data_IF_300998641935
#
_entry.id   IF_300998641935
#
_cell.length_a   1.000
_cell.length_b   1.000
_cell.length_c   1.000
_cell.angle_alpha   90.00
_cell.angle_beta   90.00
_cell.angle_gamma   90.00
#
_symmetry.space_group_name_H-M   'P 1'
#
loop_
_entity.id
_entity.type
_entity.pdbx_description
1 polymer ?
#
# COMPACT_ATOMS: atom_id res chain seq x y z
N UNK A 1 -48.69 -14.62 34.79
CA UNK A 1 -48.37 -14.95 33.76
C UNK A 1 -46.65 -15.47 33.61
N UNK A 2 -45.85 -16.13 33.74
CA UNK A 2 -44.21 -15.69 32.92
C UNK A 2 -44.32 -15.99 31.68
N UNK A 3 -43.55 -15.41 30.74
CA UNK A 3 -43.17 -15.04 29.63
C UNK A 3 -42.48 -16.30 29.21
N UNK A 4 -42.62 -17.74 28.14
CA UNK A 4 -42.11 -18.45 27.99
C UNK A 4 -40.26 -18.54 27.72
N UNK A 5 -39.94 -18.83 28.69
CA UNK A 5 -38.39 -18.76 28.18
C UNK A 5 -37.36 -17.63 28.84
N UNK A 6 -38.09 -16.94 29.70
CA UNK A 6 -37.70 -15.91 30.40
C UNK A 6 -37.29 -16.23 31.78
N UNK A 7 -36.52 -16.03 32.64
CA UNK A 7 -37.39 -15.57 34.14
C UNK A 7 -38.01 -14.33 34.41
N UNK A 8 -38.13 -13.73 34.17
CA UNK A 8 -39.40 -12.55 34.28
C UNK A 8 -40.89 -12.72 34.55
N UNK A 9 -41.13 -12.46 35.83
CA UNK A 9 -42.36 -12.58 36.45
C UNK A 9 -43.47 -11.39 35.98
N UNK A 10 -44.48 -11.15 35.82
CA UNK A 10 -45.27 -9.65 35.77
C UNK A 10 -45.57 -9.54 37.33
N UNK A 11 -45.38 -10.22 38.34
CA UNK A 11 -45.33 -10.19 40.26
C UNK A 11 -44.11 -8.94 40.56
N UNK A 12 -42.82 -8.87 39.69
CA UNK A 12 -41.70 -8.57 40.15
C UNK A 12 -41.71 -6.99 40.42
N UNK A 13 -41.60 -6.00 41.36
CA UNK A 13 -41.73 -4.79 41.30
C UNK A 13 -40.43 -3.50 40.45
N UNK A 14 -39.55 -5.06 40.18
CA UNK A 14 -38.29 -3.90 38.71
C UNK A 14 -38.66 -4.50 37.28
N UNK A 15 -40.05 -5.03 36.97
CA UNK A 15 -40.35 -5.62 36.24
C UNK A 15 -40.15 -4.62 34.53
N UNK A 16 -40.25 -3.36 34.34
CA UNK A 16 -39.78 -2.58 33.25
C UNK A 16 -38.39 -2.73 33.36
N UNK A 17 -37.89 -2.62 34.40
CA UNK A 17 -36.14 -2.10 34.35
C UNK A 17 -35.28 -3.69 33.96
N UNK A 18 -35.69 -4.63 34.12
CA UNK A 18 -35.93 -6.17 33.25
C UNK A 18 -35.92 -6.61 31.64
N UNK A 19 -37.15 -5.36 31.39
CA UNK A 19 -37.82 -5.76 30.17
C UNK A 19 -36.44 -4.61 29.33
N UNK A 20 -36.14 -3.96 29.84
CA UNK A 20 -35.55 -2.46 29.04
C UNK A 20 -33.90 -3.46 28.70
N UNK A 21 -33.45 -3.98 30.14
CA UNK A 21 -32.38 -4.66 30.23
C UNK A 21 -32.82 -6.11 28.64
N UNK A 22 -32.89 -6.69 29.14
CA UNK A 22 -33.41 -8.11 27.82
C UNK A 22 -33.76 -7.24 26.54
N UNK A 23 -34.59 -5.95 26.09
CA UNK A 23 -34.67 -5.33 24.89
C UNK A 23 -33.45 -5.19 24.58
N UNK A 24 -32.33 -4.22 25.21
CA UNK A 24 -31.33 -3.63 25.27
C UNK A 24 -29.84 -4.86 24.63
N UNK A 25 -30.10 -6.53 25.85
CA UNK A 25 -29.68 -6.92 25.18
C UNK A 25 -29.69 -7.43 23.99
N UNK A 26 -30.74 -7.64 23.39
CA UNK A 26 -31.31 -8.29 21.72
C UNK A 26 -30.78 -7.49 21.19
N UNK A 27 -31.16 -5.76 20.87
CA UNK A 27 -30.51 -5.17 20.52
C UNK A 27 -28.96 -5.26 20.35
N UNK A 28 -28.13 -5.46 21.18
CA UNK A 28 -27.09 -5.59 20.95
C UNK A 28 -26.49 -7.14 20.50
N UNK A 29 -27.12 -8.09 20.56
CA UNK A 29 -26.97 -9.15 20.24
C UNK A 29 -27.23 -8.81 18.50
N UNK A 30 -28.14 -8.36 18.01
CA UNK A 30 -28.08 -7.74 16.30
C UNK A 30 -27.33 -7.35 16.02
N UNK A 31 -27.14 -6.24 16.83
CA UNK A 31 -25.79 -5.71 15.92
C UNK A 31 -24.72 -6.47 16.27
N UNK A 32 -24.36 -7.02 17.02
CA UNK A 32 -22.96 -7.70 16.86
C UNK A 32 -22.93 -8.79 15.99
N UNK A 33 -23.95 -9.77 15.95
CA UNK A 33 -24.09 -10.36 14.52
C UNK A 33 -24.01 -10.13 13.08
N UNK A 34 -24.55 -8.54 13.42
CA UNK A 34 -24.78 -8.11 11.99
C UNK A 34 -23.06 -6.96 11.58
N UNK A 35 -22.39 -7.00 12.97
CA UNK A 35 -20.72 -6.72 12.83
C UNK A 35 -20.40 -8.28 12.08
N UNK A 36 -20.61 -9.01 12.53
CA UNK A 36 -19.74 -10.40 12.17
C UNK A 36 -20.28 -10.69 10.90
N UNK A 37 -21.31 -10.68 10.00
CA UNK A 37 -21.59 -11.01 8.84
C UNK A 37 -21.03 -9.76 7.67
N UNK A 38 -20.97 -8.32 8.42
CA UNK A 38 -20.27 -7.54 7.68
C UNK A 38 -18.69 -7.44 7.42
N UNK A 39 -18.14 -8.16 8.82
CA UNK A 39 -16.61 -8.49 8.44
C UNK A 39 -16.42 -9.88 7.49
N UNK A 40 -17.13 -10.44 7.69
CA UNK A 40 -16.80 -11.84 6.98
C UNK A 40 -17.20 -11.55 5.72
N UNK A 41 -17.95 -10.63 5.07
CA UNK A 41 -17.99 -10.89 3.63
C UNK A 41 -17.15 -9.22 3.60
N UNK A 42 -16.99 -8.82 3.94
CA UNK A 42 -15.97 -7.59 3.50
C UNK A 42 -14.53 -8.30 3.19
N UNK A 43 -14.47 -9.26 4.46
CA UNK A 43 -12.78 -9.97 4.71
C UNK A 43 -12.82 -11.18 3.12
N UNK A 44 -14.26 -12.00 3.04
CA UNK A 44 -14.07 -12.60 1.53
C UNK A 44 -14.19 -11.68 0.03
N UNK A 45 -14.49 -10.62 -0.08
CA UNK A 45 -14.45 -9.42 -1.19
C UNK A 45 -13.51 -9.30 -1.38
N UNK A 46 -12.57 -9.12 0.01
CA UNK A 46 -11.31 -8.47 -0.25
C UNK A 46 -10.34 -10.01 -0.07
N UNK A 47 -9.80 -10.69 -0.19
CA UNK A 47 -9.73 -12.10 -0.54
C UNK A 47 -10.12 -12.45 -1.81
N UNK A 48 -10.90 -12.56 -2.43
CA UNK A 48 -11.45 -12.37 -3.54
C UNK A 48 -10.75 -11.60 -4.62
N UNK A 49 -10.76 -10.50 -4.71
CA UNK A 49 -10.19 -9.00 -4.62
C UNK A 49 -8.85 -9.55 -5.14
N UNK A 50 -8.12 -9.59 -3.73
CA UNK A 50 -6.45 -9.91 -4.23
C UNK A 50 -6.21 -10.64 -5.02
N UNK A 51 -6.87 -11.89 -4.76
CA UNK A 51 -6.64 -13.29 -5.51
C UNK A 51 -6.70 -13.14 -7.00
N UNK A 52 -7.68 -12.26 -7.90
CA UNK A 52 -7.80 -12.00 -8.82
C UNK A 52 -6.79 -10.78 -9.27
N UNK A 53 -6.66 -9.55 -8.24
CA UNK A 53 -4.91 -8.99 -8.42
C UNK A 53 -4.17 -9.41 -8.75
N UNK A 54 -3.81 -10.77 -8.29
CA UNK A 54 -2.67 -11.33 -8.47
C UNK A 54 -2.69 -12.59 -9.16
N UNK A 55 -3.71 -12.92 -9.59
CA UNK A 55 -3.92 -13.76 -11.52
C UNK A 55 -4.15 -13.15 -12.72
N UNK A 56 -5.19 -12.18 -12.43
CA UNK A 56 -5.60 -11.72 -13.60
C UNK A 56 -6.28 -10.06 -13.19
N UNK A 57 -5.27 -9.16 -13.29
CA UNK A 57 -5.63 -7.90 -13.17
C UNK A 57 -6.53 -7.10 -13.81
N UNK A 58 -6.19 -7.38 -14.94
CA UNK A 58 -7.51 -6.72 -16.36
C UNK A 58 -8.75 -7.18 -15.91
N UNK A 59 -8.92 -8.12 -15.57
CA UNK A 59 -10.44 -8.91 -14.92
C UNK A 59 -10.50 -8.13 -13.44
N UNK A 60 -10.04 -7.56 -12.52
CA UNK A 60 -10.43 -6.93 -11.20
C UNK A 60 -10.65 -5.43 -11.79
N UNK A 61 -9.81 -4.63 -12.50
CA UNK A 61 -9.67 -3.34 -13.53
C UNK A 61 -11.53 -3.38 -13.97
N UNK A 62 -11.41 -4.15 -14.82
CA UNK A 62 -13.06 -3.99 -15.82
C UNK A 62 -13.92 -4.48 -14.54
N UNK A 63 -14.37 -5.27 -13.71
CA UNK A 63 -14.78 -5.29 -12.48
C UNK A 63 -15.17 -3.99 -12.05
N UNK A 64 -14.08 -3.06 -11.13
CA UNK A 64 -14.31 -2.01 -10.75
C UNK A 64 -14.76 -0.75 -11.65
N UNK A 65 -14.15 -0.90 -13.17
CA UNK A 65 -14.72 0.16 -13.59
C UNK A 65 -16.56 0.21 -14.15
N UNK A 66 -16.97 1.13 -13.69
CA UNK A 66 -18.68 1.58 -13.45
C UNK A 66 -18.81 2.24 -14.88
N UNK A 67 -19.30 1.16 -15.85
CA UNK A 67 -19.48 1.68 -16.72
C UNK A 67 -20.48 3.06 -17.39
N UNK A 68 -20.71 3.17 -16.74
CA UNK A 68 -21.26 4.85 -16.79
C UNK A 68 -20.65 5.87 -16.14
N UNK A 69 -19.37 5.79 -16.11
CA UNK A 69 -18.64 6.61 -15.84
C UNK A 69 -17.24 6.67 -16.74
N UNK A 70 -16.67 5.78 -17.20
CA UNK A 70 -16.31 5.93 -18.58
C UNK A 70 -16.95 6.35 -20.00
N UNK A 71 -16.67 7.15 -19.71
CA UNK A 71 -17.11 8.06 -21.34
C UNK A 71 -17.41 7.33 -22.40
N UNK A 72 -18.35 7.22 -23.00
CA UNK A 72 -18.54 6.68 -24.33
C UNK A 72 -18.29 7.06 -25.60
N UNK A 73 -17.12 7.81 -25.57
CA UNK A 73 -16.56 8.39 -26.42
C UNK A 73 -15.51 8.29 -27.24
N UNK A 74 -15.25 7.75 -28.44
CA UNK A 74 -13.85 7.29 -29.77
C UNK A 74 -12.60 7.22 -28.39
N UNK A 75 -11.79 6.42 -28.07
CA UNK A 75 -10.19 7.33 -27.47
C UNK A 75 -9.91 8.02 -28.65
N UNK A 76 -9.06 8.46 -28.25
CA UNK A 76 -7.29 9.42 -28.82
C UNK A 76 -7.31 8.53 -30.05
N UNK A 77 -7.19 9.34 -31.18
CA UNK A 77 -6.46 8.54 -32.52
C UNK A 77 -5.17 8.18 -32.19
N UNK A 78 -5.17 7.22 -32.82
CA UNK A 78 -3.71 6.45 -32.38
C UNK A 78 -2.41 7.09 -32.81
N UNK A 79 -2.44 7.47 -34.28
CA UNK A 79 -1.37 8.29 -34.83
C UNK A 79 -1.37 9.69 -33.87
N UNK A 80 -2.43 10.11 -33.35
CA UNK A 80 -2.49 11.33 -32.62
C UNK A 80 -1.08 11.27 -31.01
N UNK A 81 -1.75 10.18 -30.60
CA UNK A 81 -1.57 9.49 -29.40
C UNK A 81 -0.12 9.07 -29.51
N UNK A 82 0.47 8.88 -30.74
CA UNK A 82 1.63 8.53 -30.90
C UNK A 82 2.47 9.57 -31.06
N UNK A 83 2.28 10.12 -32.12
CA UNK A 83 2.65 11.47 -32.25
C UNK A 83 3.29 12.46 -31.16
N UNK A 84 1.93 12.70 -30.41
CA UNK A 84 2.32 13.41 -28.99
C UNK A 84 3.13 13.40 -28.08
N UNK A 85 3.14 11.87 -27.59
CA UNK A 85 4.54 11.07 -27.09
C UNK A 85 5.90 10.62 -27.57
N UNK A 86 6.00 10.61 -29.01
CA UNK A 86 7.46 10.61 -29.80
C UNK A 86 7.36 12.64 -29.70
N UNK A 87 6.72 13.39 -29.98
CA UNK A 87 7.61 14.23 -29.86
C UNK A 87 7.99 15.10 -28.32
N UNK A 88 7.44 14.45 -27.30
CA UNK A 88 7.77 14.89 -26.10
C UNK A 88 9.06 13.94 -25.65
N UNK A 89 9.49 12.65 -26.16
CA UNK A 89 10.23 11.56 -25.80
C UNK A 89 11.56 11.71 -26.71
N UNK A 90 11.39 11.62 -28.13
CA UNK A 90 11.94 11.57 -29.51
C UNK A 90 12.20 12.74 -29.76
N UNK A 91 12.09 14.09 -29.74
CA UNK A 91 12.55 14.70 -29.87
C UNK A 91 13.61 15.49 -28.82
N UNK A 92 15.02 15.52 -28.93
CA UNK A 92 15.61 15.90 -28.31
C UNK A 92 15.51 17.69 -28.25
N UNK A 93 14.58 18.03 -27.14
CA UNK A 93 14.64 19.15 -26.39
C UNK A 93 16.16 20.09 -25.69
N UNK A 94 16.92 21.14 -26.93
CA UNK A 94 17.47 21.95 -26.09
C UNK A 94 17.01 22.64 -25.19
N UNK A 95 17.44 21.96 -23.79
CA UNK A 95 16.78 22.91 -22.27
C UNK A 95 17.94 24.08 -22.51
N UNK A 96 17.51 24.81 -22.23
CA UNK A 96 18.47 25.61 -21.87
C UNK A 96 18.87 26.84 -20.40
N UNK A 97 19.76 25.85 -19.87
CA UNK A 97 20.12 26.39 -18.29
C UNK A 97 19.57 27.68 -18.16
N UNK A 98 18.32 27.74 -17.16
CA UNK A 98 17.89 28.40 -16.92
C UNK A 98 18.60 28.98 -15.78
N UNK A 99 18.88 30.82 -15.38
CA UNK A 99 19.38 31.40 -14.11
C UNK A 99 19.41 30.65 -12.80
N UNK A 100 18.23 29.94 -12.97
CA UNK A 100 17.93 28.78 -11.31
C UNK A 100 19.52 27.70 -11.60
N UNK A 101 20.42 27.33 -12.51
CA UNK A 101 21.31 26.69 -12.15
C UNK A 101 22.47 27.00 -12.01
N UNK A 102 22.61 28.57 -12.19
CA UNK A 102 23.77 29.42 -11.21
C UNK A 102 23.21 29.73 -9.56
N UNK A 103 21.83 29.77 -9.70
CA UNK A 103 21.61 30.12 -8.30
C UNK A 103 22.04 28.85 -7.29
N UNK A 104 21.60 27.83 -7.85
CA UNK A 104 21.60 26.33 -7.51
C UNK A 104 23.30 26.15 -6.82
N UNK A 105 23.82 25.87 -8.08
CA UNK A 105 25.48 25.94 -8.11
C UNK A 105 25.91 26.95 -6.73
N UNK A 106 25.65 28.02 -7.17
CA UNK A 106 26.29 29.34 -5.97
C UNK A 106 26.04 28.78 -4.76
N UNK A 107 24.80 28.21 -4.54
CA UNK A 107 24.21 27.89 -3.07
C UNK A 107 25.06 26.95 -2.30
N UNK A 108 24.96 25.48 -3.56
CA UNK A 108 25.78 24.62 -3.28
C UNK A 108 26.98 24.40 -3.07
N UNK A 109 27.95 25.82 -3.91
CA UNK A 109 28.97 25.60 -3.69
C UNK A 109 30.29 25.60 -2.32
N UNK A 110 29.60 26.07 -1.19
CA UNK A 110 29.70 25.66 -0.23
C UNK A 110 29.39 24.36 0.45
N UNK A 111 28.80 23.67 0.02
CA UNK A 111 28.35 22.32 0.18
C UNK A 111 29.30 21.11 -0.17
N UNK A 112 30.14 20.63 1.45
CA UNK A 112 31.20 19.76 0.76
C UNK A 112 30.54 18.42 0.00
N UNK A 113 31.00 18.16 -0.61
CA UNK A 113 30.29 16.77 -1.67
C UNK A 113 30.46 15.63 -0.07
N UNK A 114 29.25 14.72 -0.62
CA UNK A 114 29.22 13.59 -0.18
C UNK A 114 30.40 12.49 -0.08
N UNK A 115 30.76 11.99 1.17
CA UNK A 115 31.53 11.15 0.98
C UNK A 115 31.05 9.99 0.10
N UNK A 116 31.89 8.86 -0.32
CA UNK A 116 31.81 7.68 -0.87
C UNK A 116 30.74 6.89 0.32
N UNK A 117 29.66 6.52 0.08
CA UNK A 117 28.98 5.59 0.76
C UNK A 117 29.43 4.03 0.60
N UNK A 118 29.74 3.82 1.95
CA UNK A 118 30.55 2.56 2.24
C UNK A 118 28.93 1.70 2.97
N UNK A 119 28.57 0.76 2.03
CA UNK A 119 27.09 -0.22 2.93
C UNK A 119 27.49 -0.98 2.83
N UNK A 120 27.99 -1.48 5.27
CA UNK A 120 28.70 -2.54 5.09
C UNK A 120 27.30 -3.82 5.84
N UNK A 121 27.54 -5.13 5.49
CA UNK A 121 26.60 -5.70 6.45
C UNK A 121 25.58 -5.32 7.54
N UNK A 122 26.40 -4.69 8.99
CA UNK A 122 25.98 -4.28 9.59
C UNK A 122 25.34 -3.40 9.74
N UNK A 123 25.58 -2.24 8.51
CA UNK A 123 24.17 -1.40 8.19
C UNK A 123 22.95 -2.03 7.88
N UNK A 124 22.80 -2.70 7.40
CA UNK A 124 21.82 -3.85 6.76
C UNK A 124 21.37 -4.57 7.79
N UNK A 125 21.76 -5.04 8.81
CA UNK A 125 21.23 -5.83 10.15
C UNK A 125 20.47 -4.93 11.12
N UNK A 126 21.15 -3.93 11.02
CA UNK A 126 20.82 -2.62 11.99
C UNK A 126 18.93 -1.89 11.06
N UNK A 127 19.28 -1.53 9.82
CA UNK A 127 18.17 -1.71 8.87
C UNK A 127 17.23 -2.54 9.10
N UNK A 128 17.53 -3.59 8.68
CA UNK A 128 16.53 -4.78 8.65
C UNK A 128 16.01 -5.25 10.26
N UNK A 129 16.72 -4.70 11.53
CA UNK A 129 16.10 -5.42 12.46
C UNK A 129 15.26 -3.94 12.70
N UNK A 130 15.49 -2.85 12.93
CA UNK A 130 14.13 -1.81 12.81
C UNK A 130 13.07 -2.15 12.12
N UNK A 131 13.17 -2.69 11.07
CA UNK A 131 12.16 -2.76 9.72
C UNK A 131 10.71 -3.56 10.81
N UNK A 132 9.41 -3.41 10.56
CA UNK A 132 8.57 -4.01 11.32
C UNK A 132 8.23 -5.61 10.29
N UNK A 133 8.01 -6.37 11.53
CA UNK A 133 8.44 -7.97 10.59
C UNK A 133 7.02 -8.45 9.65
N UNK A 134 5.96 -7.94 9.74
CA UNK A 134 4.80 -8.24 9.04
C UNK A 134 4.78 -7.01 7.87
N UNK A 135 5.18 -5.96 7.48
CA UNK A 135 5.02 -5.08 6.61
C UNK A 135 4.61 -5.57 4.98
N UNK A 136 3.72 -5.45 4.15
CA UNK A 136 3.69 -5.77 3.40
C UNK A 136 5.32 -5.63 2.51
N UNK A 137 5.27 -7.10 2.16
CA UNK A 137 6.27 -6.98 0.92
C UNK A 137 6.89 -7.09 -0.01
N UNK A 138 8.30 -6.75 -0.94
CA UNK A 138 8.37 -6.29 -2.25
C UNK A 138 7.57 -6.71 -3.41
N UNK A 139 7.84 -6.73 -4.41
CA UNK A 139 7.90 -6.99 -5.85
C UNK A 139 8.06 -8.71 -5.76
N UNK A 140 8.84 -9.08 -4.85
CA UNK A 140 9.71 -10.61 -4.36
C UNK A 140 9.20 -11.11 -3.39
N UNK A 141 8.09 -10.57 -2.63
CA UNK A 141 7.18 -11.41 -1.86
C UNK A 141 7.73 -11.68 -0.65
N UNK A 142 9.29 -10.98 -0.11
CA UNK A 142 10.00 -11.47 0.97
C UNK A 142 9.31 -10.40 2.27
N UNK A 143 9.18 -10.94 3.56
CA UNK A 143 8.48 -10.06 3.97
C UNK A 143 10.57 -9.55 5.32
N UNK A 144 10.12 -8.88 5.88
CA UNK A 144 11.41 -8.39 6.73
C UNK A 144 11.55 -9.49 8.14
N UNK A 145 10.36 -10.20 8.50
CA UNK A 145 10.53 -11.32 9.27
C UNK A 145 11.76 -12.14 8.67
N UNK A 146 11.66 -12.43 7.53
CA UNK A 146 12.62 -13.42 7.18
C UNK A 146 13.71 -13.31 6.78
N UNK A 147 14.01 -11.28 6.44
CA UNK A 147 15.85 -11.01 5.90
C UNK A 147 16.34 -10.87 7.63
N UNK A 148 15.14 -10.83 8.58
CA UNK A 148 15.88 -10.91 10.16
C UNK A 148 16.88 -12.11 10.30
N UNK A 149 16.03 -13.35 9.76
CA UNK A 149 16.73 -14.61 10.08
C UNK A 149 17.77 -14.66 8.93
N UNK A 150 17.70 -14.46 7.88
CA UNK A 150 18.85 -14.56 6.71
C UNK A 150 19.93 -14.07 7.28
N UNK A 151 20.49 -13.82 8.46
CA UNK A 151 21.95 -12.89 8.38
C UNK A 151 22.98 -12.77 6.85
N UNK A 152 23.37 -14.29 6.68
CA UNK A 152 24.00 -14.18 5.26
C UNK A 152 23.42 -13.43 4.04
N UNK A 153 22.14 -13.18 3.48
CA UNK A 153 22.00 -12.52 2.56
C UNK A 153 22.50 -11.14 2.83
N UNK A 154 22.85 -10.39 4.27
CA UNK A 154 23.63 -9.15 5.07
C UNK A 154 24.14 -9.01 3.77
N UNK A 155 25.66 -9.88 3.85
CA UNK A 155 26.51 -8.93 2.90
C UNK A 155 25.92 -9.41 1.39
N UNK A 156 25.16 -10.12 1.26
CA UNK A 156 24.60 -10.11 -0.37
C UNK A 156 23.93 -9.04 -0.71
N UNK A 157 23.20 -8.27 -0.02
CA UNK A 157 22.27 -7.00 0.02
C UNK A 157 23.72 -5.77 0.27
N UNK A 158 24.18 -5.67 1.48
CA UNK A 158 25.19 -4.61 1.12
C UNK A 158 26.21 -4.17 -0.43
N UNK A 159 26.46 -5.77 -0.84
CA UNK A 159 27.46 -5.10 -1.93
C UNK A 159 26.42 -4.91 -3.47
N UNK A 160 25.10 -5.15 -3.25
CA UNK A 160 24.30 -4.73 -4.16
C UNK A 160 23.79 -3.56 -3.97
N UNK A 161 23.48 -2.89 -2.90
CA UNK A 161 23.30 -1.69 -2.93
C UNK A 161 24.04 -0.34 -2.87
N UNK A 162 25.56 -1.48 -2.73
CA UNK A 162 26.83 -0.44 -3.17
C UNK A 162 27.08 -0.36 -4.67
N UNK A 163 26.77 -1.25 -5.41
CA UNK A 163 26.96 -1.25 -6.70
C UNK A 163 25.59 -0.57 -7.82
N UNK A 164 24.36 -0.43 -7.20
CA UNK A 164 23.19 0.58 -7.39
C UNK A 164 23.73 1.63 -7.30
N UNK A 165 24.38 1.93 -6.35
CA UNK A 165 24.82 3.58 -6.11
C UNK A 165 25.82 4.10 -7.22
N UNK A 166 26.69 3.23 -6.92
CA UNK A 166 27.59 3.11 -8.38
C UNK A 166 27.72 3.16 -9.89
N UNK A 167 26.14 2.49 -10.42
CA UNK A 167 26.03 2.54 -11.28
C UNK A 167 25.18 3.86 -11.98
N UNK A 168 24.69 4.96 -10.89
CA UNK A 168 24.34 6.10 -11.21
C UNK A 168 24.87 7.33 -11.55
N UNK A 169 26.78 6.84 -11.29
CA UNK A 169 27.53 7.75 -11.45
C UNK A 169 27.70 7.47 -13.29
N UNK A 170 27.54 8.88 -13.88
CA UNK A 170 27.77 8.67 -15.60
C UNK A 170 29.51 8.18 -15.50
N UNK A 171 29.98 7.60 -16.71
CA UNK A 171 30.68 7.54 -16.84
C UNK A 171 31.93 8.71 -16.91
N UNK A 172 32.84 8.85 -16.02
CA UNK A 172 33.74 10.45 -16.04
C UNK A 172 34.37 10.44 -17.52
N UNK A 173 34.18 11.66 -17.53
CA UNK A 173 35.67 11.91 -19.13
C UNK A 173 36.58 12.12 -18.09
#
# INVERSE_FOLDING_TARGET
MAFAGTNISLSQPNITQKLTERIDDLKQNIAAWGKRIRRFSERSRRFNQNRLFQSDQKRLYKSLERPEACGTGPGPDQADTVAFWRGLWLEPVNHSEGPLMGVVVSQSASVTPMDPITITPEDVAEAVRRAPNWKSPGLDGLHHYWLKGFVVCHAVLARLLVALHHWDQPFGS
#
